data_IF_685787565469
#
_entry.id   IF_685787565469
#
_cell.length_a   1.000
_cell.length_b   1.000
_cell.length_c   1.000
_cell.angle_alpha   90.00
_cell.angle_beta   90.00
_cell.angle_gamma   90.00
#
_symmetry.space_group_name_H-M   'P 1'
#
loop_
_entity.id
_entity.type
_entity.pdbx_description
1 polymer ?
#
# COMPACT_ATOMS: atom_id res chain seq x y z
N UNK A 1 -13.97 -4.35 2.79
CA UNK A 1 -14.70 -3.91 2.38
C UNK A 1 -14.38 -3.14 1.25
N UNK A 2 -14.73 -3.06 0.01
CA UNK A 2 -14.26 -2.45 -1.34
C UNK A 2 -14.64 -0.85 -1.15
N UNK A 3 -13.88 -0.14 -1.18
CA UNK A 3 -14.25 1.54 -0.86
C UNK A 3 -15.32 1.92 -2.28
N UNK A 4 -16.24 2.58 -2.05
CA UNK A 4 -17.63 2.32 -3.32
C UNK A 4 -16.99 3.98 -4.08
N UNK A 5 -15.89 4.25 -3.84
CA UNK A 5 -15.19 5.37 -4.91
C UNK A 5 -14.99 4.55 -6.06
N UNK A 6 -15.55 3.80 -6.36
CA UNK A 6 -14.65 2.46 -7.99
C UNK A 6 -15.83 2.88 -8.65
N UNK A 7 -16.88 3.36 -8.56
CA UNK A 7 -18.13 3.91 -9.85
C UNK A 7 -18.10 5.00 -10.32
N UNK A 8 -17.22 5.38 -11.53
CA UNK A 8 -17.51 5.47 -12.49
C UNK A 8 -17.12 6.75 -13.57
N UNK A 9 -15.40 6.14 -13.30
CA UNK A 9 -14.50 6.51 -14.14
C UNK A 9 -13.57 5.97 -13.70
N UNK A 10 -13.21 4.71 -14.25
CA UNK A 10 -12.43 3.07 -14.03
C UNK A 10 -11.06 3.02 -14.07
N UNK A 11 -10.82 3.37 -12.84
CA UNK A 11 -9.12 3.44 -12.21
C UNK A 11 -8.50 2.87 -13.22
N UNK A 12 -7.21 3.26 -14.34
CA UNK A 12 -6.30 2.69 -15.20
C UNK A 12 -5.45 2.39 -14.94
N UNK A 13 -4.37 1.35 -13.96
CA UNK A 13 -3.36 1.30 -13.87
C UNK A 13 -2.60 1.12 -15.00
N UNK A 14 -1.62 2.30 -15.17
CA UNK A 14 -0.88 2.75 -15.54
C UNK A 14 1.01 2.18 -15.48
N UNK A 15 1.11 2.62 -14.31
CA UNK A 15 2.74 2.24 -13.86
C UNK A 15 2.33 1.25 -12.53
N UNK A 16 3.32 0.31 -12.51
CA UNK A 16 3.45 -0.35 -11.13
C UNK A 16 4.83 -0.44 -10.60
N UNK A 17 4.78 -0.46 -9.04
CA UNK A 17 5.87 -0.67 -8.44
C UNK A 17 6.10 -1.60 -7.40
N UNK A 18 6.66 -2.64 -7.81
CA UNK A 18 6.74 -3.54 -6.81
C UNK A 18 8.02 -3.51 -5.91
N UNK A 19 7.91 -3.70 -4.61
CA UNK A 19 8.50 -3.27 -2.98
C UNK A 19 8.64 -5.01 -2.73
N UNK A 20 9.94 -5.56 -2.64
CA UNK A 20 10.38 -6.88 -1.76
C UNK A 20 10.94 -6.02 -0.35
N UNK A 21 9.87 -6.77 0.70
CA UNK A 21 10.50 -6.63 1.94
C UNK A 21 10.82 -7.99 2.30
N UNK A 22 12.18 -8.36 2.83
CA UNK A 22 12.58 -9.19 3.92
C UNK A 22 12.43 -9.16 4.73
N UNK A 23 12.19 -10.33 5.86
CA UNK A 23 12.09 -10.38 7.37
C UNK A 23 13.10 -9.13 7.61
N UNK A 24 12.43 -8.43 8.87
CA UNK A 24 12.92 -7.25 9.58
C UNK A 24 13.16 -5.62 8.66
N UNK A 25 12.59 -5.97 7.48
CA UNK A 25 12.29 -4.66 6.85
C UNK A 25 11.54 -3.85 7.24
N UNK A 26 11.59 -2.37 7.03
CA UNK A 26 10.70 -1.24 7.45
C UNK A 26 10.66 -0.37 6.30
N UNK A 27 9.76 0.47 5.98
CA UNK A 27 9.54 1.56 5.34
C UNK A 27 9.45 2.84 5.91
N UNK A 28 9.97 4.03 6.32
CA UNK A 28 9.17 4.88 6.60
C UNK A 28 8.13 5.80 6.11
N UNK A 29 7.43 6.02 6.77
CA UNK A 29 6.46 7.63 6.04
C UNK A 29 6.64 8.39 5.39
N UNK A 30 6.29 8.12 3.78
CA UNK A 30 6.24 8.38 2.82
C UNK A 30 5.31 9.37 2.17
N UNK A 31 5.09 9.52 0.91
CA UNK A 31 4.27 10.23 0.52
C UNK A 31 4.46 9.66 -1.17
N UNK A 32 3.65 9.04 -1.68
CA UNK A 32 3.50 9.09 -3.56
C UNK A 32 3.18 10.55 -4.26
N UNK A 33 4.53 10.26 -4.37
CA UNK A 33 4.55 11.87 -5.05
C UNK A 33 5.16 12.34 -6.51
N UNK A 34 5.66 11.23 -7.03
CA UNK A 34 6.25 10.91 -8.49
C UNK A 34 5.03 11.14 -9.44
N UNK A 35 3.82 11.01 -9.15
CA UNK A 35 3.18 11.70 -10.89
C UNK A 35 1.62 13.02 -9.92
N UNK A 36 1.72 13.44 -11.27
CA UNK A 36 0.47 14.32 -11.15
C UNK A 36 -0.70 13.64 -11.50
N UNK A 37 -1.12 13.00 -10.27
CA UNK A 37 -2.75 12.67 -10.46
C UNK A 37 -3.54 12.35 -9.56
N UNK A 38 -4.71 12.96 -9.47
CA UNK A 38 -5.95 12.53 -8.53
C UNK A 38 -6.21 11.29 -8.40
N UNK A 39 -5.92 10.59 -9.39
CA UNK A 39 -6.61 9.00 -9.25
C UNK A 39 -5.94 8.35 -7.83
N UNK A 40 -6.47 7.20 -7.34
CA UNK A 40 -6.02 6.56 -6.11
C UNK A 40 -5.06 5.60 -6.55
N UNK A 41 -4.52 5.43 -5.11
CA UNK A 41 -3.10 4.68 -5.16
C UNK A 41 -3.92 3.06 -4.63
N UNK A 42 -3.70 2.27 -5.18
CA UNK A 42 -3.85 0.52 -5.23
C UNK A 42 -2.68 -0.19 -4.73
N UNK A 43 -2.83 -0.88 -3.53
CA UNK A 43 -1.30 -1.87 -3.05
C UNK A 43 -2.02 -3.19 -2.42
N UNK A 44 -1.36 -3.89 -3.24
CA UNK A 44 -1.80 -5.49 -3.02
C UNK A 44 -0.30 -5.94 -2.33
N UNK A 45 -0.74 -7.00 -1.16
CA UNK A 45 0.22 -7.56 -0.76
C UNK A 45 0.22 -8.70 -0.43
N UNK A 46 1.43 -9.52 -0.82
CA UNK A 46 1.50 -11.15 -0.79
C UNK A 46 2.47 -11.41 -0.01
N UNK A 47 2.66 -12.68 0.51
CA UNK A 47 3.32 -12.85 1.72
C UNK A 47 2.95 -12.58 3.21
N UNK A 48 4.46 -12.31 3.80
CA UNK A 48 3.91 -12.14 5.28
C UNK A 48 3.35 -10.61 5.36
N UNK A 49 2.34 -10.85 7.07
CA UNK A 49 2.05 -9.96 7.17
C UNK A 49 2.17 -8.53 7.14
N UNK A 50 2.29 -7.65 6.60
CA UNK A 50 2.65 -6.13 7.17
C UNK A 50 1.63 -5.41 8.12
N UNK A 51 1.87 -4.34 8.98
CA UNK A 51 1.74 -3.30 9.39
C UNK A 51 1.78 -2.52 8.30
N UNK A 52 0.52 -1.81 7.99
CA UNK A 52 0.98 -0.87 7.29
C UNK A 52 -0.10 0.79 8.41
N UNK A 53 0.93 1.52 8.02
CA UNK A 53 0.71 3.22 8.64
C UNK A 53 -0.03 4.30 7.40
N UNK A 54 -1.28 4.67 7.69
CA UNK A 54 -1.38 5.69 7.31
C UNK A 54 -1.89 6.87 8.22
N UNK A 55 -1.21 8.39 7.78
CA UNK A 55 -1.66 9.79 8.25
C UNK A 55 -2.48 10.26 7.42
N UNK A 56 -2.18 11.58 7.75
CA UNK A 56 -2.25 12.78 7.30
C UNK A 56 -1.72 13.32 6.07
N UNK A 57 -2.52 14.62 5.45
CA UNK A 57 -1.41 14.88 4.15
C UNK A 57 -0.25 16.17 4.51
N UNK A 58 -0.78 16.90 5.99
CA UNK A 58 0.21 17.55 6.54
C UNK A 58 1.45 17.41 6.79
N UNK A 59 1.97 16.02 7.59
CA UNK A 59 3.18 15.54 7.76
C UNK A 59 3.43 14.27 8.41
N UNK A 60 4.52 14.03 8.59
CA UNK A 60 4.83 12.46 9.59
C UNK A 60 4.51 12.41 10.35
N UNK A 61 3.89 12.71 11.47
CA UNK A 61 3.41 13.16 13.12
C UNK A 61 2.04 12.46 13.47
N UNK A 62 2.09 11.94 14.44
CA UNK A 62 0.30 11.36 14.98
C UNK A 62 -0.82 12.87 14.47
N UNK A 63 -1.71 12.33 14.18
CA UNK A 63 -2.54 10.62 14.19
C UNK A 63 -2.56 10.13 12.91
N UNK A 64 -1.77 8.58 13.34
CA UNK A 64 -2.50 7.73 12.21
C UNK A 64 -3.11 7.00 12.38
N UNK A 65 -3.64 5.84 11.37
CA UNK A 65 -4.28 4.24 11.35
C UNK A 65 -3.15 3.50 10.94
N UNK A 66 -3.26 2.47 12.11
CA UNK A 66 -2.50 1.14 11.70
C UNK A 66 -3.30 0.11 11.08
N UNK A 67 -3.12 -0.41 10.03
CA UNK A 67 -3.91 -1.93 9.13
C UNK A 67 -2.71 -2.96 9.27
N UNK A 68 -3.37 -3.93 9.75
CA UNK A 68 -2.59 -5.20 9.23
C UNK A 68 -3.01 -5.66 8.06
N UNK A 69 -1.81 -5.92 6.64
CA UNK A 69 -2.58 -6.48 5.53
C UNK A 69 -1.79 -8.00 5.55
N UNK A 70 -2.45 -8.97 5.14
CA UNK A 70 -2.10 -10.10 5.26
C UNK A 70 -2.08 -10.91 3.45
N UNK A 71 -1.63 -11.91 3.41
CA UNK A 71 -1.56 -12.00 2.18
C UNK A 71 -2.76 -12.33 1.47
N UNK A 72 -3.06 -11.83 0.31
CA UNK A 72 -4.21 -11.15 -1.10
C UNK A 72 -4.76 -10.11 -0.52
N UNK A 73 -4.70 -9.43 0.95
CA UNK A 73 -4.84 -8.33 0.93
C UNK A 73 -4.79 -6.89 0.23
N UNK A 74 -5.67 -6.27 -0.25
CA UNK A 74 -5.62 -5.02 -0.58
C UNK A 74 -5.92 -3.56 -0.58
N UNK A 75 -5.46 -3.06 0.10
CA UNK A 75 -5.76 -1.28 0.17
C UNK A 75 -5.41 -0.02 -0.98
N UNK A 76 -6.23 0.75 -0.62
CA UNK A 76 -7.03 1.93 -1.96
C UNK A 76 -6.76 3.22 -0.98
N UNK A 77 -5.93 4.11 -1.11
CA UNK A 77 -6.57 5.09 -0.56
C UNK A 77 -6.13 6.15 -1.71
N UNK A 78 -7.03 7.11 -1.80
CA UNK A 78 -7.18 8.04 -3.03
C UNK A 78 -8.06 9.33 -2.16
N UNK A 79 -8.74 10.41 -2.93
CA UNK A 79 -9.39 11.57 -2.46
C UNK A 79 -8.80 12.24 -1.53
N UNK A 80 -8.95 12.48 -0.12
CA UNK A 80 -7.92 13.26 0.21
C UNK A 80 -7.21 13.34 1.01
N UNK A 81 -7.21 11.75 0.68
CA UNK A 81 -6.00 10.57 1.26
C UNK A 81 -5.20 10.25 0.38
N UNK A 82 -5.14 10.99 -0.46
CA UNK A 82 -4.12 10.13 -2.35
C UNK A 82 -3.20 10.71 -1.70
N UNK A 83 -2.65 11.91 -1.22
CA UNK A 83 -1.19 12.59 -0.46
C UNK A 83 -0.90 11.90 1.21
N UNK A 84 -1.83 11.37 1.44
CA UNK A 84 -1.52 10.75 3.02
C UNK A 84 -0.32 9.92 3.08
N UNK A 85 0.72 10.42 4.20
CA UNK A 85 2.35 10.16 4.35
C UNK A 85 1.60 8.48 4.85
N UNK A 86 2.20 7.79 4.66
CA UNK A 86 2.16 5.95 4.85
C UNK A 86 3.40 5.48 4.40
N UNK A 87 3.26 4.27 5.55
CA UNK A 87 4.52 3.40 5.48
C UNK A 87 4.31 2.29 5.94
N UNK A 88 5.68 1.36 5.86
CA UNK A 88 5.26 0.12 6.44
C UNK A 88 6.47 -0.34 7.76
N UNK A 89 5.82 0.08 9.08
CA UNK A 89 6.76 -0.14 10.02
C UNK A 89 7.01 -1.47 10.59
N UNK A 90 6.32 -2.35 10.18
CA UNK A 90 6.87 -3.86 10.34
C UNK A 90 6.44 -4.79 9.41
N UNK A 91 7.29 -6.29 9.29
CA UNK A 91 6.76 -7.42 8.35
C UNK A 91 7.02 -7.97 9.38
N UNK A 92 5.94 -9.30 9.47
CA UNK A 92 5.66 -10.48 10.56
C UNK A 92 6.54 -11.59 9.69
N UNK A 93 7.43 -11.95 10.17
CA UNK A 93 8.10 -13.08 9.32
C UNK A 93 7.34 -14.35 9.81
N UNK A 94 6.92 -15.24 8.89
CA UNK A 94 6.83 -16.55 8.92
C UNK A 94 4.99 -16.44 8.95
N UNK A 95 4.31 -15.39 8.81
CA UNK A 95 2.96 -15.48 8.49
C UNK A 95 2.59 -15.75 7.15
N UNK A 96 3.25 -15.74 6.03
CA UNK A 96 2.65 -16.16 4.64
C UNK A 96 1.68 -17.29 4.50
N UNK A 97 1.25 -17.88 4.01
CA UNK A 97 0.18 -18.93 4.21
C UNK A 97 0.57 -19.71 2.92
N UNK A 98 0.45 -21.04 3.17
CA UNK A 98 1.41 -22.39 2.39
C UNK A 98 0.86 -21.73 0.91
N UNK A 99 1.31 -21.68 0.04
CA UNK A 99 1.07 -22.07 -1.56
C UNK A 99 0.47 -20.46 -2.02
N UNK A 100 1.42 -19.65 -1.18
CA UNK A 100 0.48 -17.97 -1.70
C UNK A 100 2.18 -17.36 -3.06
N UNK A 101 3.63 -18.86 -3.01
CA UNK A 101 4.63 -18.20 -3.42
C UNK A 101 5.83 -17.97 -2.79
N UNK A 102 5.81 -16.86 -1.99
CA UNK A 102 6.66 -16.39 -1.43
C UNK A 102 7.35 -17.47 0.08
N UNK A 103 8.64 -17.50 0.19
CA UNK A 103 8.75 -18.43 0.83
C UNK A 103 9.39 -17.52 2.47
N UNK A 104 9.78 -16.58 2.31
CA UNK A 104 9.90 -15.59 3.35
C UNK A 104 9.48 -13.94 2.77
N UNK A 105 9.04 -12.85 3.83
CA UNK A 105 9.15 -11.70 3.57
C UNK A 105 8.07 -11.59 3.44
N UNK A 106 8.03 -10.12 2.76
CA UNK A 106 6.92 -9.62 1.53
C UNK A 106 6.46 -8.97 0.29
N UNK A 107 6.27 -9.58 -0.61
CA UNK A 107 5.79 -8.41 -1.66
C UNK A 107 4.69 -7.41 -2.03
N UNK A 108 5.05 -6.61 -1.89
CA UNK A 108 3.78 -5.45 -2.75
C UNK A 108 3.61 -4.84 -3.98
N UNK A 109 2.72 -5.00 -4.54
CA UNK A 109 2.41 -4.28 -5.52
C UNK A 109 1.60 -3.44 -5.72
N UNK A 110 1.54 -1.53 -6.20
CA UNK A 110 1.85 -0.56 -6.07
C UNK A 110 1.35 -0.43 -7.55
N UNK A 111 0.04 0.32 -7.54
CA UNK A 111 -0.48 0.57 -8.86
C UNK A 111 -0.97 2.09 -8.86
N UNK A 112 -0.73 2.35 -9.82
CA UNK A 112 -0.88 4.11 -10.11
C UNK A 112 -1.74 4.38 -11.50
N UNK A 113 -1.88 5.69 -11.50
CA UNK A 113 -2.12 6.05 -12.84
C UNK A 113 -1.74 7.22 -12.74
N UNK A 114 -1.24 7.61 -14.53
CA UNK A 114 -0.24 8.81 -14.35
C UNK A 114 -0.92 9.44 -15.52
N UNK A 115 -1.43 10.90 -15.09
CA UNK A 115 -2.13 11.47 -15.89
C UNK A 115 -1.12 11.99 -17.24
N UNK A 116 -1.62 12.09 -18.29
CA UNK A 116 -0.82 12.78 -19.01
C UNK A 116 -0.46 14.31 -19.15
#
# INVERSE_FOLDING_TARGET
RVAPELADDLFRPEAALVNYYPPGSSMGLHVDANEESSAPVVSLSIGDEALFRIGHTEGRTRPWDDVTLMSGDLIVFGGPARRAYHGVPAVRPGTAPVGCGIKEGRLNITLRQVDR
#
